data_IF_838214932213
#
_entry.id   IF_838214932213
#
_cell.length_a   1.000
_cell.length_b   1.000
_cell.length_c   1.000
_cell.angle_alpha   90.00
_cell.angle_beta   90.00
_cell.angle_gamma   90.00
#
_symmetry.space_group_name_H-M   'P 1'
#
loop_
_entity.id
_entity.type
_entity.pdbx_description
1 polymer ?
#
# COMPACT_ATOMS: atom_id res chain seq x y z
N UNK A 1 25.43 32.74 32.22
CA UNK A 1 26.85 32.73 31.51
C UNK A 1 26.02 33.11 30.58
N UNK A 2 26.86 33.89 30.28
CA UNK A 2 26.08 34.77 28.79
C UNK A 2 27.25 35.15 27.67
N UNK A 3 27.37 35.07 26.84
CA UNK A 3 28.59 34.70 25.66
C UNK A 3 27.79 35.95 24.62
N UNK A 4 27.88 37.19 24.77
CA UNK A 4 27.78 38.27 23.71
C UNK A 4 28.63 37.99 22.69
N UNK A 5 28.79 38.25 21.80
CA UNK A 5 29.60 38.19 20.70
C UNK A 5 30.01 39.86 20.13
N UNK A 6 30.77 40.61 20.17
CA UNK A 6 30.94 42.23 20.15
C UNK A 6 31.67 42.14 18.45
N UNK A 7 30.69 42.67 17.86
CA UNK A 7 31.45 43.05 16.55
C UNK A 7 32.82 43.91 17.22
N UNK A 8 33.87 43.96 16.30
CA UNK A 8 35.07 45.09 16.25
C UNK A 8 35.23 45.60 14.66
N UNK A 9 34.73 46.94 14.61
CA UNK A 9 35.12 47.95 13.63
C UNK A 9 36.62 47.02 13.59
N UNK A 10 37.71 47.65 12.19
CA UNK A 10 39.05 47.62 11.83
C UNK A 10 38.99 48.81 11.04
N UNK A 11 39.92 49.87 11.41
CA UNK A 11 40.08 50.75 10.89
C UNK A 11 41.06 50.78 9.55
N UNK A 12 40.78 51.45 8.21
CA UNK A 12 41.75 52.41 7.41
C UNK A 12 42.79 52.96 7.92
N UNK A 13 44.12 51.92 7.49
CA UNK A 13 45.42 52.53 7.32
C UNK A 13 46.03 52.53 5.67
N UNK A 14 46.11 53.10 5.18
CA UNK A 14 46.58 53.94 3.94
C UNK A 14 48.74 53.52 4.05
N UNK A 15 48.72 52.42 2.74
CA UNK A 15 50.38 52.15 2.41
C UNK A 15 50.18 52.45 1.34
N UNK A 16 51.24 53.10 0.82
CA UNK A 16 51.55 53.90 -0.96
C UNK A 16 52.47 52.40 -1.52
N UNK A 17 52.01 53.15 -2.84
CA UNK A 17 52.97 52.33 -3.87
C UNK A 17 53.91 51.28 -3.48
N UNK A 18 54.17 50.60 -4.67
CA UNK A 18 55.00 49.53 -5.09
C UNK A 18 54.39 48.90 -6.51
N UNK A 19 55.03 50.15 -7.91
CA UNK A 19 54.86 49.64 -9.32
C UNK A 19 56.14 48.64 -9.12
N UNK A 20 55.68 47.20 -9.34
CA UNK A 20 56.29 46.02 -9.80
C UNK A 20 56.03 45.58 -11.38
N UNK A 21 56.95 46.02 -11.82
CA UNK A 21 56.68 45.19 -13.18
C UNK A 21 56.78 44.26 -13.66
N UNK A 22 55.21 43.01 -13.90
CA UNK A 22 55.45 42.08 -14.46
C UNK A 22 55.20 41.74 -15.55
N UNK A 23 56.61 41.61 -16.25
CA UNK A 23 56.51 41.57 -17.58
C UNK A 23 56.54 39.80 -17.54
N UNK A 24 55.20 39.58 -17.45
CA UNK A 24 54.59 38.44 -18.09
C UNK A 24 54.02 38.09 -19.52
N UNK A 25 55.30 37.29 -20.04
CA UNK A 25 54.70 36.87 -21.41
C UNK A 25 53.44 36.48 -21.49
N UNK A 26 52.07 37.47 -21.52
CA UNK A 26 50.98 36.86 -22.02
C UNK A 26 50.75 36.03 -23.22
N UNK A 27 51.54 34.68 -23.19
CA UNK A 27 50.89 33.77 -24.58
C UNK A 27 49.07 34.45 -24.94
N UNK A 28 49.05 34.75 -26.18
CA UNK A 28 48.01 35.21 -26.85
C UNK A 28 47.36 33.81 -26.61
N UNK A 29 46.68 33.38 -25.64
CA UNK A 29 45.50 32.81 -26.43
C UNK A 29 44.71 32.93 -27.09
N UNK A 30 44.79 33.05 -28.64
CA UNK A 30 43.94 32.77 -30.02
C UNK A 30 42.55 32.90 -29.01
N UNK A 31 41.64 33.85 -28.80
CA UNK A 31 40.35 33.15 -28.77
C UNK A 31 39.50 33.17 -30.26
N UNK A 32 39.51 31.55 -30.54
CA UNK A 32 38.70 31.12 -31.55
C UNK A 32 37.27 32.00 -31.16
N UNK A 33 37.43 32.87 -32.35
CA UNK A 33 35.63 32.97 -32.28
C UNK A 33 35.13 31.50 -32.66
N UNK A 34 34.26 31.30 -31.90
CA UNK A 34 33.16 30.27 -32.39
C UNK A 34 32.39 30.56 -33.56
N UNK A 35 32.18 30.01 -34.53
CA UNK A 35 31.19 30.22 -35.50
C UNK A 35 29.83 29.48 -35.00
N UNK A 36 28.80 30.48 -35.56
CA UNK A 36 27.33 29.88 -35.50
C UNK A 36 27.26 28.43 -36.02
N UNK A 37 27.88 28.31 -36.98
CA UNK A 37 27.42 26.95 -37.47
C UNK A 37 28.10 25.59 -36.97
N UNK A 38 29.16 25.61 -35.96
CA UNK A 38 30.01 25.01 -35.19
C UNK A 38 28.64 24.53 -33.66
N UNK A 39 28.00 25.40 -33.29
CA UNK A 39 27.32 25.53 -32.25
C UNK A 39 25.87 24.64 -32.85
N UNK A 40 25.12 25.09 -34.10
CA UNK A 40 24.51 24.69 -34.62
C UNK A 40 24.27 23.17 -35.03
N UNK A 41 25.76 22.66 -35.39
CA UNK A 41 26.08 20.77 -35.40
C UNK A 41 25.60 20.52 -34.24
N UNK A 42 26.12 21.32 -33.33
CA UNK A 42 26.72 20.26 -32.09
C UNK A 42 25.17 20.17 -30.78
N UNK A 43 24.76 20.92 -30.98
CA UNK A 43 22.45 21.02 -31.42
C UNK A 43 22.29 20.13 -31.22
N UNK A 44 22.48 20.31 -32.71
CA UNK A 44 21.55 19.14 -33.76
C UNK A 44 22.06 17.74 -33.29
N UNK A 45 23.08 17.54 -33.25
CA UNK A 45 23.85 16.63 -32.38
C UNK A 45 23.35 15.60 -31.19
N UNK A 46 23.17 16.63 -30.09
CA UNK A 46 22.39 15.95 -29.31
C UNK A 46 21.38 16.11 -29.08
N UNK A 47 21.21 17.23 -29.67
CA UNK A 47 18.69 16.80 -30.29
C UNK A 47 18.75 15.79 -30.79
N UNK A 48 19.72 14.57 -31.72
CA UNK A 48 19.51 13.42 -32.15
C UNK A 48 19.61 12.29 -31.04
N UNK A 49 20.90 12.77 -29.96
CA UNK A 49 20.91 11.49 -28.95
C UNK A 49 19.68 11.59 -28.11
N UNK A 50 19.68 12.71 -27.75
CA UNK A 50 18.72 13.17 -26.53
C UNK A 50 16.90 12.15 -27.26
N UNK A 51 16.53 12.47 -28.55
CA UNK A 51 15.68 11.75 -29.09
C UNK A 51 15.52 10.35 -28.69
N UNK A 52 16.57 9.73 -29.21
CA UNK A 52 17.04 8.36 -29.33
C UNK A 52 16.95 8.08 -27.43
N UNK A 53 17.13 8.70 -27.03
CA UNK A 53 17.97 7.83 -25.52
C UNK A 53 16.27 8.22 -24.29
N UNK A 54 15.37 9.49 -25.09
CA UNK A 54 14.34 9.40 -23.90
C UNK A 54 13.38 8.27 -24.28
N UNK A 55 12.78 7.83 -24.95
CA UNK A 55 11.99 6.64 -25.45
C UNK A 55 12.48 5.16 -24.97
N UNK A 56 14.04 4.98 -24.88
CA UNK A 56 14.39 4.27 -24.13
C UNK A 56 14.30 4.35 -22.71
N UNK A 57 14.49 5.37 -22.15
CA UNK A 57 14.28 5.78 -20.38
C UNK A 57 12.94 5.17 -19.83
N UNK A 58 12.16 5.89 -20.70
CA UNK A 58 10.67 5.42 -20.32
C UNK A 58 10.41 4.16 -20.31
N UNK A 59 10.80 3.46 -21.15
CA UNK A 59 10.65 1.58 -21.76
C UNK A 59 11.20 1.23 -20.16
N UNK A 60 12.27 1.73 -19.91
CA UNK A 60 13.42 0.72 -18.22
C UNK A 60 12.69 1.45 -17.14
N UNK A 61 12.11 2.76 -17.15
CA UNK A 61 11.22 3.09 -15.52
C UNK A 61 9.88 2.29 -15.36
N UNK A 62 9.46 1.75 -16.66
CA UNK A 62 7.98 1.00 -16.73
C UNK A 62 8.05 -0.46 -16.00
N UNK A 63 9.12 -0.86 -17.15
CA UNK A 63 9.91 -2.32 -16.58
C UNK A 63 10.61 -2.52 -15.47
N UNK A 64 11.46 -1.57 -14.55
CA UNK A 64 11.41 -1.20 -13.45
C UNK A 64 10.05 -1.37 -12.22
N UNK A 65 9.06 -0.42 -12.50
CA UNK A 65 8.20 -0.49 -11.74
C UNK A 65 7.67 -2.02 -11.84
N UNK A 66 7.27 -2.75 -12.70
CA UNK A 66 6.78 -4.30 -12.72
C UNK A 66 6.97 -5.27 -12.10
N UNK A 67 8.62 -4.74 -12.13
CA UNK A 67 9.77 -5.82 -11.80
C UNK A 67 9.25 -5.50 -9.97
N UNK A 68 9.24 -4.02 -9.40
CA UNK A 68 9.06 -4.06 -8.01
C UNK A 68 7.80 -4.36 -7.70
N UNK A 69 6.67 -4.49 -8.74
CA UNK A 69 5.18 -5.17 -7.94
C UNK A 69 5.35 -6.50 -7.94
N UNK A 70 6.53 -6.90 -9.04
CA UNK A 70 6.17 -8.70 -8.89
C UNK A 70 7.06 -9.31 -8.16
N UNK A 71 8.20 -8.33 -7.74
CA UNK A 71 8.85 -8.84 -6.20
C UNK A 71 8.22 -8.95 -4.77
N UNK A 72 7.53 -7.33 -4.98
CA UNK A 72 6.38 -7.04 -3.82
C UNK A 72 5.51 -8.46 -3.77
N UNK A 73 4.76 -8.82 -4.59
CA UNK A 73 3.63 -10.28 -4.82
C UNK A 73 4.70 -11.74 -4.65
N UNK A 74 6.32 -11.49 -4.72
CA UNK A 74 6.79 -12.65 -4.38
C UNK A 74 6.74 -12.91 -2.83
N UNK A 75 7.17 -11.79 -2.55
CA UNK A 75 7.51 -11.33 -0.94
C UNK A 75 6.13 -11.75 -0.43
N UNK A 76 5.41 -11.14 -0.49
CA UNK A 76 3.68 -11.01 -0.01
C UNK A 76 3.54 -12.75 -0.17
N UNK A 77 3.56 -13.41 -1.05
CA UNK A 77 3.52 -14.88 -1.29
C UNK A 77 4.23 -16.15 -0.30
N UNK A 78 5.53 -15.30 -0.22
CA UNK A 78 6.46 -15.77 0.74
C UNK A 78 6.06 -15.85 2.30
N UNK A 79 5.37 -14.92 2.88
CA UNK A 79 4.54 -14.50 4.11
C UNK A 79 3.40 -15.11 3.68
N UNK A 80 2.57 -15.34 2.98
CA UNK A 80 1.66 -16.59 3.18
C UNK A 80 1.96 -17.53 3.15
N UNK A 81 2.84 -18.24 2.60
CA UNK A 81 3.39 -19.83 3.05
C UNK A 81 3.88 -20.12 4.49
N UNK A 82 4.74 -18.93 4.75
CA UNK A 82 4.95 -18.93 6.33
C UNK A 82 4.07 -18.65 7.33
N UNK A 83 3.28 -17.91 6.79
CA UNK A 83 1.58 -18.07 7.68
C UNK A 83 0.96 -19.29 7.97
N UNK A 84 0.81 -20.31 6.78
CA UNK A 84 0.18 -21.40 6.72
C UNK A 84 1.28 -22.05 7.58
N UNK A 85 2.68 -22.28 7.57
CA UNK A 85 3.01 -23.03 8.71
C UNK A 85 2.76 -23.29 9.89
N UNK A 86 2.24 -22.06 10.66
CA UNK A 86 1.89 -21.68 11.81
C UNK A 86 0.10 -21.78 11.93
N UNK A 87 -0.20 -21.56 11.12
CA UNK A 87 -1.75 -21.27 11.36
C UNK A 87 -2.71 -22.42 10.29
N UNK A 88 -2.19 -23.61 10.89
CA UNK A 88 -2.93 -24.93 10.64
C UNK A 88 -3.43 -25.06 9.00
N UNK A 89 -2.00 -24.76 8.44
CA UNK A 89 -1.84 -25.06 6.80
C UNK A 89 -2.92 -23.93 6.20
N UNK A 90 -3.57 -22.85 6.91
CA UNK A 90 -3.84 -21.83 5.69
C UNK A 90 -3.31 -21.04 5.42
N UNK A 91 -3.37 -20.28 4.33
CA UNK A 91 -2.59 -19.47 3.75
C UNK A 91 -3.01 -18.19 4.61
N UNK A 92 -4.09 -17.84 4.44
CA UNK A 92 -4.82 -16.63 5.71
C UNK A 92 -5.94 -16.72 5.91
N UNK A 93 -6.37 -15.99 6.97
CA UNK A 93 -7.66 -15.98 8.00
C UNK A 93 -9.16 -15.18 7.11
N UNK A 94 -8.42 -15.02 5.79
CA UNK A 94 -9.52 -14.32 4.98
C UNK A 94 -9.13 -13.07 3.69
N UNK A 95 -9.88 -12.50 3.21
CA UNK A 95 -10.08 -11.17 2.61
C UNK A 95 -9.81 -10.03 3.94
N UNK A 96 -9.14 -9.19 3.07
CA UNK A 96 -9.01 -7.72 3.58
C UNK A 96 -10.63 -6.70 3.66
N UNK A 97 -11.05 -7.28 3.95
CA UNK A 97 -12.61 -6.66 4.27
C UNK A 97 -13.56 -6.50 5.56
N UNK A 98 -13.60 -4.98 5.69
CA UNK A 98 -14.07 -5.58 7.39
C UNK A 98 -15.79 -5.86 7.18
N UNK A 99 -16.67 -5.72 6.29
CA UNK A 99 -17.67 -5.75 6.42
C UNK A 99 -18.15 -7.35 6.45
N UNK A 100 -17.23 -8.51 5.31
CA UNK A 100 -17.40 -9.50 5.11
C UNK A 100 -16.47 -10.66 5.82
N UNK A 101 -15.45 -10.25 6.08
CA UNK A 101 -14.84 -11.28 6.83
C UNK A 101 -14.32 -10.47 8.49
N UNK A 102 -14.06 -8.98 8.92
CA UNK A 102 -14.37 -8.81 10.23
C UNK A 102 -13.47 -8.17 10.56
N UNK A 103 -12.55 -7.64 11.70
CA UNK A 103 -11.62 -6.60 11.89
C UNK A 103 -10.54 -6.55 11.25
N UNK A 104 -10.41 -4.93 10.59
CA UNK A 104 -9.16 -5.52 9.65
C UNK A 104 -7.61 -5.74 10.02
N UNK A 105 -7.52 -5.15 11.34
CA UNK A 105 -6.36 -5.41 12.00
C UNK A 105 -6.55 -7.01 12.58
N UNK A 106 -7.09 -8.04 12.71
CA UNK A 106 -7.09 -9.40 12.69
C UNK A 106 -7.55 -10.59 11.93
N UNK A 107 -8.58 -10.09 10.67
CA UNK A 107 -8.69 -10.85 10.05
C UNK A 107 -8.50 -10.09 8.33
N UNK A 108 -8.05 -11.45 7.67
CA UNK A 108 -7.91 -10.78 6.61
C UNK A 108 -6.48 -11.12 5.78
N UNK A 109 -5.90 -11.50 5.25
CA UNK A 109 -4.46 -11.89 4.28
C UNK A 109 -3.12 -10.69 5.01
N UNK A 110 -4.31 -9.18 4.43
CA UNK A 110 -2.99 -8.24 4.92
C UNK A 110 -2.76 -8.03 6.37
N UNK A 111 -4.16 -8.45 7.20
CA UNK A 111 -4.01 -8.11 8.66
C UNK A 111 -2.91 -9.73 9.47
N UNK A 112 -3.11 -10.50 8.59
CA UNK A 112 -2.54 -12.13 8.99
C UNK A 112 -0.75 -11.62 8.70
N UNK A 113 -0.09 -10.94 7.44
CA UNK A 113 0.86 -10.60 7.05
C UNK A 113 1.77 -9.59 8.27
N UNK A 114 0.98 -8.05 8.08
CA UNK A 114 1.40 -7.24 8.99
C UNK A 114 1.63 -8.04 10.44
N UNK A 115 0.70 -8.55 11.04
CA UNK A 115 0.82 -9.39 12.76
C UNK A 115 1.72 -10.25 12.50
N UNK A 116 2.41 -10.71 11.45
CA UNK A 116 3.37 -11.61 11.33
C UNK A 116 4.49 -10.70 10.92
N UNK A 117 4.28 -9.55 11.28
CA UNK A 117 5.88 -8.49 10.85
C UNK A 117 5.98 -8.10 9.30
N UNK A 118 5.39 -8.46 8.48
CA UNK A 118 5.49 -8.00 7.53
C UNK A 118 4.77 -6.74 6.69
N UNK A 119 6.00 -5.72 6.56
CA UNK A 119 5.71 -4.79 5.74
C UNK A 119 4.53 -4.41 4.65
N UNK A 120 3.47 -4.75 4.46
CA UNK A 120 2.69 -5.27 3.29
C UNK A 120 2.43 -3.50 2.85
N UNK A 121 2.03 -2.52 3.78
CA UNK A 121 1.50 -1.08 3.41
C UNK A 121 2.87 -0.52 3.03
N UNK A 122 3.78 -0.85 3.44
CA UNK A 122 5.30 -0.21 2.41
C UNK A 122 5.41 -0.77 1.27
N UNK A 123 5.12 -2.66 1.33
CA UNK A 123 5.13 -2.79 -0.15
C UNK A 123 4.16 -2.68 -1.53
N UNK A 124 3.79 -1.39 -2.34
CA UNK A 124 2.85 -0.92 -2.65
C UNK A 124 3.24 -1.05 -3.65
N UNK A 125 2.68 -1.60 -4.95
CA UNK A 125 3.00 -1.79 -6.50
C UNK A 125 3.00 0.09 -6.79
N UNK A 126 4.35 0.15 -7.19
CA UNK A 126 4.49 1.38 -7.89
C UNK A 126 3.69 1.90 -8.86
N UNK A 127 3.35 0.46 -9.65
CA UNK A 127 2.58 1.26 -11.24
C UNK A 127 1.15 1.04 -11.03
N UNK A 128 1.01 0.88 -9.65
CA UNK A 128 -0.94 1.28 -9.54
C UNK A 128 -0.98 2.80 -9.35
N UNK A 129 -1.61 3.49 -9.94
CA UNK A 129 -1.72 5.30 -9.13
C UNK A 129 -2.91 5.19 -7.88
N UNK A 130 -3.72 3.94 -7.83
CA UNK A 130 -4.60 3.44 -6.69
C UNK A 130 -3.74 2.84 -5.76
N UNK A 131 -3.67 4.01 -4.25
CA UNK A 131 -2.59 3.38 -3.11
C UNK A 131 -3.61 2.69 -2.20
N UNK A 132 -4.80 2.78 -1.61
CA UNK A 132 -5.53 2.53 -0.93
C UNK A 132 -6.32 1.67 -0.94
N UNK A 133 -6.67 1.17 0.10
CA UNK A 133 -7.88 -0.49 -0.33
C UNK A 133 -9.07 -0.01 -0.03
N UNK A 134 -9.99 -1.11 -0.82
CA UNK A 134 -11.69 -0.44 -0.44
C UNK A 134 -12.05 -0.49 1.07
N UNK A 135 -11.02 -1.00 1.88
CA UNK A 135 -11.35 -1.52 3.10
C UNK A 135 -11.43 -0.20 4.21
N UNK A 136 -10.65 0.72 3.43
CA UNK A 136 -10.29 2.23 4.13
C UNK A 136 -12.05 2.64 3.85
N UNK A 137 -13.13 2.56 2.54
CA UNK A 137 -14.00 3.04 2.54
C UNK A 137 -14.88 2.78 3.57
N UNK A 138 -14.96 1.15 3.55
CA UNK A 138 -15.67 0.98 4.70
C UNK A 138 -15.41 1.52 6.15
N UNK A 139 -14.36 1.58 6.05
CA UNK A 139 -13.79 1.97 7.75
C UNK A 139 -14.20 3.29 7.70
N UNK A 140 -14.24 3.98 6.77
CA UNK A 140 -14.54 5.63 7.10
C UNK A 140 -16.44 5.71 7.12
N UNK A 141 -17.02 4.64 5.99
CA UNK A 141 -18.22 5.54 5.62
C UNK A 141 -19.78 4.41 5.95
N UNK A 142 -19.17 3.16 6.35
CA UNK A 142 -19.83 1.83 7.22
C UNK A 142 -20.46 2.58 8.50
N UNK A 143 -21.89 2.28 8.47
CA UNK A 143 -22.67 2.51 9.79
C UNK A 143 -23.30 1.33 9.87
N UNK A 144 -24.04 1.51 10.99
CA UNK A 144 -24.51 -0.12 11.61
C UNK A 144 -24.36 -1.48 11.62
N UNK A 145 -22.61 -1.17 11.85
CA UNK A 145 -21.75 -2.35 12.23
C UNK A 145 -21.75 -3.32 13.39
N UNK A 146 -22.30 -4.27 13.64
CA UNK A 146 -22.20 -5.51 14.68
C UNK A 146 -21.41 -6.89 14.14
N UNK A 147 -21.21 -7.27 15.06
CA UNK A 147 -20.75 -8.96 15.09
C UNK A 147 -22.17 -9.11 15.16
N UNK A 148 -22.35 -10.13 13.95
CA UNK A 148 -23.35 -11.03 13.28
C UNK A 148 -22.94 -12.09 12.23
N UNK A 149 -23.73 -12.92 12.21
CA UNK A 149 -22.99 -14.23 11.19
C UNK A 149 -22.00 -15.04 11.43
N UNK A 150 -21.28 -14.78 12.72
CA UNK A 150 -19.78 -15.98 13.34
C UNK A 150 -18.98 -15.19 12.07
N UNK A 151 -19.05 -13.61 12.05
CA UNK A 151 -18.06 -12.68 11.75
C UNK A 151 -17.71 -11.52 12.45
N UNK A 152 -16.35 -11.33 13.26
CA UNK A 152 -16.40 -10.38 14.19
C UNK A 152 -15.77 -9.50 13.74
N UNK A 153 -16.87 -8.39 13.64
CA UNK A 153 -16.53 -6.89 12.36
C UNK A 153 -16.05 -6.04 13.55
N UNK A 154 -16.22 -6.14 14.89
CA UNK A 154 -15.48 -4.98 16.32
C UNK A 154 -14.43 -5.86 16.56
N UNK A 155 -14.12 -7.11 16.37
CA UNK A 155 -12.96 -7.63 16.85
C UNK A 155 -12.97 -7.90 18.05
N UNK A 156 -10.92 -8.41 18.51
CA UNK A 156 -11.13 -8.77 20.14
C UNK A 156 -11.42 -7.26 20.77
N UNK A 157 -11.79 -7.28 22.46
CA UNK A 157 -11.90 -6.66 23.40
C UNK A 157 -10.58 -5.56 23.37
N UNK A 158 -9.76 -4.88 24.24
CA UNK A 158 -9.29 -4.04 24.35
C UNK A 158 -8.12 -4.43 24.87
N UNK A 159 -6.99 -4.46 24.19
CA UNK A 159 -5.67 -4.99 24.84
C UNK A 159 -5.09 -3.71 26.24
N UNK A 160 -5.21 -4.06 27.33
CA UNK A 160 -4.68 -3.76 28.03
C UNK A 160 -3.22 -3.42 27.86
N UNK A 161 -2.66 -2.26 27.85
CA UNK A 161 -1.06 -1.78 27.65
C UNK A 161 -0.49 -2.00 29.15
N UNK A 162 1.17 -2.05 29.27
CA UNK A 162 1.71 -2.05 30.61
C UNK A 162 1.63 -1.12 31.34
N UNK A 163 1.20 0.06 30.69
CA UNK A 163 0.77 1.46 31.12
C UNK A 163 -0.58 1.41 31.76
N UNK A 164 -1.52 0.11 32.11
CA UNK A 164 -2.53 0.38 32.11
C UNK A 164 -3.99 1.63 31.06
N UNK A 165 -3.38 1.91 29.87
CA UNK A 165 -3.82 2.07 28.82
C UNK A 165 -4.33 1.05 28.29
N UNK A 166 -5.96 1.53 27.59
CA UNK A 166 -6.56 0.74 26.39
C UNK A 166 -6.36 0.75 24.97
N UNK A 167 -5.34 0.18 24.51
CA UNK A 167 -5.61 0.29 23.06
C UNK A 167 -6.96 -0.22 22.34
N UNK A 168 -7.53 0.24 21.95
CA UNK A 168 -8.87 -0.18 20.91
C UNK A 168 -8.48 -1.14 19.91
N UNK A 169 -9.33 -2.22 19.64
CA UNK A 169 -9.14 -2.32 18.17
C UNK A 169 -9.89 -1.16 17.44
N UNK A 170 -9.35 -0.77 16.14
CA UNK A 170 -9.91 0.45 15.68
C UNK A 170 -11.31 0.37 15.11
N UNK A 171 -11.67 -0.94 14.98
CA UNK A 171 -12.99 -1.04 14.83
C UNK A 171 -14.10 -1.17 15.52
N UNK A 172 -13.88 -1.25 16.92
CA UNK A 172 -14.44 -1.64 17.98
C UNK A 172 -14.68 0.14 18.14
N UNK A 173 -13.54 0.91 18.38
CA UNK A 173 -13.29 2.04 19.21
C UNK A 173 -14.18 3.10 17.92
N UNK A 174 -14.53 2.84 16.72
CA UNK A 174 -15.74 3.08 15.54
C UNK A 174 -16.77 3.08 16.27
N UNK A 175 -17.20 2.05 16.09
CA UNK A 175 -18.67 1.23 16.56
C UNK A 175 -18.75 1.32 17.66
N UNK A 176 -18.18 1.31 18.78
CA UNK A 176 -18.16 1.51 20.13
C UNK A 176 -18.68 2.98 20.85
N UNK A 177 -17.51 3.65 19.96
CA UNK A 177 -17.67 5.54 19.89
C UNK A 177 -18.39 6.07 19.20
N UNK A 178 -19.37 4.99 18.52
CA UNK A 178 -20.35 6.03 17.25
C UNK A 178 -19.88 6.85 17.15
N UNK A 179 -18.40 6.37 16.20
CA UNK A 179 -17.93 7.56 15.35
C UNK A 179 -18.97 7.93 14.24
N UNK A 180 -19.47 9.38 13.81
CA UNK A 180 -20.01 9.34 12.78
C UNK A 180 -19.32 9.17 11.17
N UNK A 181 -19.72 8.37 10.12
CA UNK A 181 -18.96 8.64 9.04
C UNK A 181 -18.46 9.54 8.34
N UNK A 182 -17.05 9.71 7.89
CA UNK A 182 -16.08 10.89 7.64
C UNK A 182 -16.22 11.80 8.80
N UNK A 183 -16.37 11.50 10.11
CA UNK A 183 -15.99 12.44 10.58
C UNK A 183 -14.28 12.24 11.43
N UNK A 184 -13.67 13.96 11.60
CA UNK A 184 -12.16 13.70 11.97
C UNK A 184 -11.49 13.18 12.44
N UNK A 185 -12.76 12.78 13.79
CA UNK A 185 -12.33 11.79 14.69
C UNK A 185 -12.10 10.06 14.58
N UNK A 186 -12.96 9.63 13.96
CA UNK A 186 -12.80 8.75 12.43
C UNK A 186 -11.73 8.48 12.06
N UNK A 187 -11.79 9.48 11.46
CA UNK A 187 -10.31 9.41 10.17
C UNK A 187 -9.13 9.28 11.38
N UNK A 188 -9.03 10.25 12.37
CA UNK A 188 -7.80 10.22 13.10
C UNK A 188 -7.36 8.32 13.58
N UNK A 189 -8.52 7.46 13.99
CA UNK A 189 -8.22 6.18 14.50
C UNK A 189 -8.23 5.56 13.29
N UNK A 190 -8.36 5.87 12.48
CA UNK A 190 -8.42 4.79 10.98
C UNK A 190 -7.20 5.38 9.89
N UNK A 191 -6.50 6.44 10.52
CA UNK A 191 -5.03 6.82 10.27
C UNK A 191 -3.94 6.70 10.69
N UNK A 192 -4.02 6.85 12.38
CA UNK A 192 -3.12 6.18 13.35
C UNK A 192 -3.49 4.97 13.35
N UNK A 193 -4.50 3.81 13.30
CA UNK A 193 -4.43 2.60 14.05
C UNK A 193 -4.31 1.57 12.72
N UNK A 194 -5.15 2.15 11.91
CA UNK A 194 -5.21 1.35 10.76
C UNK A 194 -3.77 1.25 9.45
N UNK A 195 -3.81 3.00 9.24
CA UNK A 195 -2.83 3.31 8.17
C UNK A 195 -1.78 3.30 8.25
N UNK A 196 -1.46 4.17 9.70
CA UNK A 196 0.21 4.15 10.18
C UNK A 196 0.69 2.86 10.88
N UNK A 197 0.17 1.93 11.18
CA UNK A 197 0.34 0.57 11.66
C UNK A 197 0.51 -0.06 10.26
N UNK A 198 0.56 -0.10 9.09
CA UNK A 198 0.90 -0.74 7.84
C UNK A 198 -0.12 -1.65 7.46
N UNK A 199 -0.99 -1.57 7.84
CA UNK A 199 -2.48 -2.36 6.94
C UNK A 199 -3.13 -1.76 6.09
N UNK A 200 -2.15 -1.77 4.90
CA UNK A 200 -2.91 -1.21 3.57
C UNK A 200 -2.31 -1.89 2.49
N UNK A 201 -2.53 -1.93 1.36
CA UNK A 201 -2.65 -2.96 -0.18
C UNK A 201 -3.53 -2.13 -0.78
N UNK A 202 -2.52 -2.82 -2.00
CA UNK A 202 -2.75 -2.12 -3.32
C UNK A 202 -2.67 -3.16 -4.39
N UNK A 203 -2.53 -4.30 -3.53
CA UNK A 203 -2.50 -5.82 -4.49
C UNK A 203 -4.15 -5.98 -3.72
N UNK A 204 -4.60 -7.53 -4.64
CA UNK A 204 -5.89 -7.87 -4.16
C UNK A 204 -5.53 -9.25 -4.01
N UNK A 205 -6.38 -10.08 -3.22
CA UNK A 205 -6.44 -11.38 -3.09
C UNK A 205 -7.46 -11.88 -4.13
N UNK A 206 -7.14 -13.08 -4.74
CA UNK A 206 -8.08 -13.46 -5.64
C UNK A 206 -8.98 -14.26 -4.29
N UNK A 207 -10.05 -15.03 -5.22
CA UNK A 207 -11.23 -15.70 -4.88
C UNK A 207 -10.62 -17.13 -4.15
N UNK A 208 -10.23 -17.37 -4.83
CA UNK A 208 -9.43 -19.02 -4.93
C UNK A 208 -8.33 -18.91 -3.40
N UNK A 209 -7.85 -17.47 -2.99
CA UNK A 209 -7.12 -17.52 -1.78
C UNK A 209 -8.05 -17.42 -0.13
N UNK A 210 -8.96 -16.52 -0.45
CA UNK A 210 -9.41 -16.47 0.36
C UNK A 210 -10.89 -17.05 0.94
N UNK A 211 -11.33 -17.47 -0.19
CA UNK A 211 -12.48 -18.77 -0.26
C UNK A 211 -12.05 -19.86 -1.80
N UNK A 212 -11.87 -20.79 -0.76
CA UNK A 212 -11.17 -22.04 -1.50
C UNK A 212 -12.24 -22.71 -2.33
N UNK A 213 -13.65 -22.59 -2.00
CA UNK A 213 -15.04 -23.21 -2.84
C UNK A 213 -16.47 -22.15 -2.22
N UNK A 214 -17.18 -22.69 -2.82
CA UNK A 214 -18.89 -22.82 -2.56
C UNK A 214 -19.25 -23.83 -1.81
N UNK A 215 -19.98 -23.75 -0.82
CA UNK A 215 -20.64 -25.05 -0.22
C UNK A 215 -22.16 -24.79 -0.95
N UNK A 216 -22.78 -26.08 -1.43
CA UNK A 216 -23.98 -26.30 -2.62
C UNK A 216 -24.21 -27.15 -1.65
N UNK A 217 -25.91 -27.62 -1.50
CA UNK A 217 -26.67 -27.82 -1.10
C UNK A 217 -26.76 -29.18 -2.58
N UNK A 218 -27.86 -30.53 -2.46
CA UNK A 218 -27.56 -31.37 -3.82
C UNK A 218 -28.50 -30.68 -4.54
N UNK A 219 -29.63 -29.83 -4.76
CA UNK A 219 -29.82 -28.87 -5.51
C UNK A 219 -29.03 -27.86 -6.27
N UNK A 220 -27.78 -27.98 -6.02
CA UNK A 220 -26.73 -27.08 -6.73
C UNK A 220 -27.31 -25.44 -6.20
N UNK A 221 -27.94 -25.06 -4.89
CA UNK A 221 -28.52 -23.74 -4.36
C UNK A 221 -27.39 -23.37 -3.03
N UNK A 222 -26.88 -22.09 -2.79
CA UNK A 222 -25.91 -21.92 -1.70
C UNK A 222 -25.93 -22.31 -0.38
N UNK A 223 -25.42 -23.90 0.20
CA UNK A 223 -25.44 -24.11 1.38
C UNK A 223 -25.13 -23.34 2.40
N UNK A 224 -25.66 -22.68 3.27
CA UNK A 224 -25.07 -21.49 4.34
C UNK A 224 -25.24 -22.34 5.40
N UNK A 225 -23.43 -22.23 6.18
CA UNK A 225 -23.89 -22.44 7.73
C UNK A 225 -24.70 -21.96 8.48
N UNK A 226 -25.05 -20.73 8.37
CA UNK A 226 -26.67 -20.26 9.07
C UNK A 226 -27.22 -19.75 8.06
N UNK A 227 -28.50 -19.97 8.52
CA UNK A 227 -29.49 -19.64 7.05
C UNK A 227 -30.10 -17.61 7.87
N UNK A 228 -29.70 -17.40 8.71
CA UNK A 228 -30.39 -16.43 8.87
C UNK A 228 -29.46 -15.51 8.42
N UNK A 229 -28.06 -15.57 7.72
CA UNK A 229 -26.81 -15.04 7.27
C UNK A 229 -26.81 -15.01 6.22
N UNK A 230 -27.84 -15.16 5.41
CA UNK A 230 -28.34 -15.81 3.83
C UNK A 230 -27.76 -13.90 3.32
N UNK A 231 -27.01 -13.67 2.11
CA UNK A 231 -27.03 -12.55 1.57
C UNK A 231 -26.91 -12.47 0.28
N UNK A 232 -28.33 -12.98 -0.59
CA UNK A 232 -28.57 -12.96 -1.71
C UNK A 232 -27.93 -12.07 -2.61
N UNK A 233 -27.30 -12.70 -3.22
CA UNK A 233 -25.96 -11.48 -4.43
C UNK A 233 -24.64 -11.53 -3.36
N UNK A 234 -24.53 -11.81 -2.63
CA UNK A 234 -22.98 -11.42 -1.93
C UNK A 234 -22.49 -13.13 -1.04
N UNK A 235 -23.43 -14.07 -1.39
CA UNK A 235 -23.37 -15.38 -0.97
C UNK A 235 -21.56 -16.24 -1.11
N UNK A 236 -21.33 -15.67 -2.29
CA UNK A 236 -19.56 -16.45 -3.20
C UNK A 236 -18.68 -15.10 -2.54
N UNK A 237 -19.39 -14.44 -1.70
CA UNK A 237 -17.95 -13.57 -0.89
C UNK A 237 -17.83 -13.76 0.35
N UNK A 238 -18.92 -14.12 0.91
CA UNK A 238 -19.00 -14.33 2.29
C UNK A 238 -18.46 -15.77 2.93
N UNK A 239 -17.87 -15.87 4.53
CA UNK A 239 -17.68 -17.58 4.62
C UNK A 239 -18.95 -17.86 4.96
N UNK A 240 -19.95 -17.67 5.17
CA UNK A 240 -21.33 -18.17 5.56
C UNK A 240 -21.54 -19.32 4.55
N UNK A 241 -21.25 -19.00 3.10
CA UNK A 241 -22.22 -20.06 1.90
C UNK A 241 -20.45 -20.17 1.27
N UNK A 242 -19.11 -20.24 1.32
CA UNK A 242 -18.22 -20.67 1.43
C UNK A 242 -17.34 -21.29 2.00
N UNK A 243 -16.65 -22.47 1.29
CA UNK A 243 -15.08 -22.57 2.28
C UNK A 243 -14.26 -22.05 2.52
N UNK A 244 -13.77 -21.74 3.32
CA UNK A 244 -12.84 -20.90 4.49
C UNK A 244 -12.11 -20.61 3.29
N UNK A 245 -10.40 -19.88 3.38
CA UNK A 245 -9.14 -19.78 3.34
C UNK A 245 -8.72 -20.69 2.27
N UNK A 246 -7.60 -20.73 1.23
CA UNK A 246 -6.93 -21.90 0.25
C UNK A 246 -5.99 -22.60 1.67
N UNK A 247 -6.22 -23.66 2.22
CA UNK A 247 -5.51 -24.96 2.69
C UNK A 247 -4.12 -25.21 1.84
N UNK A 248 -2.89 -25.57 2.22
CA UNK A 248 -2.17 -26.85 1.86
C UNK A 248 -2.50 -28.08 1.11
N UNK A 249 -3.15 -28.59 2.15
CA UNK A 249 -3.79 -29.73 2.07
C UNK A 249 -5.08 -29.65 1.15
N UNK A 250 -5.43 -28.42 0.34
CA UNK A 250 -6.67 -28.63 -0.43
C UNK A 250 -5.47 -27.96 -1.92
N UNK A 251 -4.42 -27.33 -1.43
CA UNK A 251 -3.79 -26.71 -3.09
C UNK A 251 -3.22 -28.81 -3.13
N UNK A 252 -2.38 -29.20 -2.28
CA UNK A 252 -1.78 -30.18 -3.01
C UNK A 252 -2.75 -31.29 -2.89
N UNK A 253 -3.97 -31.45 -2.90
CA UNK A 253 -5.12 -32.54 -3.66
C UNK A 253 -5.66 -31.87 -4.45
N UNK A 254 -5.26 -30.70 -5.11
CA UNK A 254 -6.09 -30.19 -6.23
C UNK A 254 -5.67 -31.17 -7.41
N UNK A 255 -6.72 -30.80 -8.76
CA UNK A 255 -6.06 -31.39 -9.90
C UNK A 255 -5.33 -30.40 -10.66
N UNK A 256 -5.20 -29.27 -10.34
CA UNK A 256 -4.52 -28.24 -10.91
C UNK A 256 -3.34 -28.09 -9.95
N UNK A 257 -1.72 -28.26 -10.22
CA UNK A 257 -0.42 -27.47 -9.36
C UNK A 257 -1.04 -25.92 -8.89
N UNK A 258 -0.56 -25.88 -7.91
CA UNK A 258 -0.52 -24.29 -7.09
C UNK A 258 0.14 -23.25 -7.83
N UNK A 259 0.79 -23.32 -8.94
CA UNK A 259 1.66 -22.89 -10.09
C UNK A 259 0.33 -21.69 -10.86
N UNK A 260 -0.52 -22.45 -11.00
CA UNK A 260 -1.74 -22.11 -12.07
C UNK A 260 -2.39 -21.54 -11.07
N UNK A 261 -2.64 -21.23 -10.01
CA UNK A 261 -3.63 -20.66 -8.92
C UNK A 261 -3.36 -19.73 -8.62
N UNK A 262 -3.71 -18.18 -9.02
CA UNK A 262 -3.39 -17.11 -8.92
C UNK A 262 -3.67 -16.70 -7.33
N UNK A 263 -2.70 -16.66 -6.48
CA UNK A 263 -3.55 -16.02 -4.90
C UNK A 263 -3.77 -14.97 -5.01
N UNK A 264 -2.45 -14.07 -5.73
CA UNK A 264 -2.55 -12.53 -5.34
C UNK A 264 -2.61 -11.81 -6.85
N UNK A 265 -2.70 -10.30 -6.95
CA UNK A 265 -2.71 -9.72 -8.03
C UNK A 265 -2.89 -8.57 -8.25
N UNK A 266 -2.36 -7.25 -8.96
CA UNK A 266 -2.12 -6.12 -8.90
C UNK A 266 -4.03 -5.71 -8.89
N UNK A 267 -4.31 -4.41 -8.32
CA UNK A 267 -5.46 -4.04 -8.41
C UNK A 267 -6.32 -2.91 -8.85
N UNK A 268 -7.33 -3.45 -9.17
CA UNK A 268 -8.18 -2.22 -10.28
C UNK A 268 -8.84 -1.48 -9.48
N UNK A 269 -9.37 -0.35 -9.86
CA UNK A 269 -10.06 0.85 -9.40
C UNK A 269 -11.38 0.29 -9.11
N UNK A 270 -11.70 0.83 -7.82
CA UNK A 270 -12.89 0.63 -6.79
C UNK A 270 -14.40 1.59 -8.08
N UNK A 271 -15.23 1.03 -8.13
CA UNK A 271 -16.70 1.94 -7.71
C UNK A 271 -16.35 3.07 -6.80
N UNK A 272 -16.00 2.67 -5.43
CA UNK A 272 -15.80 3.20 -3.92
C UNK A 272 -14.74 4.16 -4.38
N UNK A 273 -15.27 5.49 -3.65
CA UNK A 273 -13.79 6.18 -3.79
C UNK A 273 -14.43 6.81 -2.02
N UNK A 274 -12.71 6.94 -1.41
CA UNK A 274 -13.38 8.02 -0.28
C UNK A 274 -13.29 9.55 -0.37
N UNK A 275 -13.88 10.34 0.47
CA UNK A 275 -14.03 11.28 0.13
C UNK A 275 -12.97 12.71 1.14
N UNK A 276 -12.68 11.96 1.89
CA UNK A 276 -11.60 12.12 2.81
C UNK A 276 -10.07 11.88 2.43
N UNK A 277 -9.04 12.42 2.91
CA UNK A 277 -7.48 12.16 2.36
C UNK A 277 -7.32 11.12 4.01
N UNK A 278 -6.20 10.28 3.44
CA UNK A 278 -5.52 9.52 4.79
C UNK A 278 -4.07 9.29 4.09
N UNK A 279 -3.30 9.58 5.28
CA UNK A 279 -1.78 9.25 5.38
C UNK A 279 -1.10 9.90 4.46
N UNK A 280 -1.33 11.35 3.75
CA UNK A 280 -1.38 12.22 2.84
C UNK A 280 -1.54 10.90 1.30
N UNK A 281 -2.63 10.53 1.55
CA UNK A 281 -3.44 10.13 -0.11
C UNK A 281 -4.34 11.10 -0.32
N UNK A 282 -4.27 11.63 -1.09
CA UNK A 282 -5.61 12.00 -2.15
C UNK A 282 -6.75 11.28 -2.06
N UNK A 283 -7.60 11.58 -1.80
CA UNK A 283 -9.26 11.29 -2.13
C UNK A 283 -9.22 10.74 -3.19
N UNK A 284 -9.96 9.33 -3.78
CA UNK A 284 -10.09 9.01 -4.81
C UNK A 284 -10.54 7.54 -4.97
N UNK A 285 -10.59 6.80 -6.23
CA UNK A 285 -10.98 5.79 -6.33
C UNK A 285 -9.36 4.60 -5.14
N UNK A 286 -10.58 3.29 -4.40
CA UNK A 286 -9.81 2.42 -3.90
C UNK A 286 -9.46 1.19 -4.32
N UNK A 287 -8.52 0.38 -4.12
CA UNK A 287 -8.54 -0.80 -4.43
C UNK A 287 -9.66 -1.91 -4.46
N UNK A 288 -10.05 -2.42 -5.57
CA UNK A 288 -11.35 -3.63 -6.04
C UNK A 288 -10.50 -4.75 -5.52
N UNK A 289 -10.88 -5.89 -4.59
CA UNK A 289 -10.92 -6.85 -4.05
C UNK A 289 -10.89 -8.16 -5.00
N UNK A 290 -10.42 -8.76 -5.89
CA UNK A 290 -10.39 -9.66 -6.98
C UNK A 290 -11.44 -10.65 -6.03
N UNK A 291 -12.92 -10.42 -6.93
CA UNK A 291 -13.99 -11.69 -6.62
C UNK A 291 -14.28 -11.92 -8.52
N UNK A 292 -14.54 -12.93 -8.20
CA UNK A 292 -14.54 -14.01 -9.48
C UNK A 292 -15.48 -13.27 -10.34
#
# INVERSE_FOLDING_TARGET
>A
MSAGLRRRSFSQAALRRGDASHSGLHASIRRRAFTLVEMLVVIFIIGVLVALLLPALHAARQSARRTACQSNLRQLGVGLASHAETHRDMYCSGAFDWLQDGAVTENGWVADLVNAKVPVGEMLCPSNPHKLSYAYGDLLEASGVADACDIPRLGKPYEVLADGSHLPNPCRAIVEGSLPANSPDRVAVVQQQVFEAGYNTNYTASWWLVRSAVNLDENGNYKYKNSACADPGKDNKTLNATAGPLSRARLDSGLYGGNVIPMLGDGAASLRSTNVPIGGVEPGPVVVNMTL
#
